data_IF_464227133777
#
_entry.id   IF_464227133777
#
_cell.length_a   1.000
_cell.length_b   1.000
_cell.length_c   1.000
_cell.angle_alpha   90.00
_cell.angle_beta   90.00
_cell.angle_gamma   90.00
#
_symmetry.space_group_name_H-M   'P 1'
#
loop_
_entity.id
_entity.type
_entity.pdbx_description
1 polymer ?
#
# COMPACT_ATOMS: atom_id res chain seq x y z
N UNK A 1 -5.11 1.93 7.75
CA UNK A 1 -3.98 1.88 6.61
C UNK A 1 -4.18 2.66 5.68
N UNK A 2 -4.97 3.53 4.89
CA UNK A 2 -5.49 4.27 3.76
C UNK A 2 -5.32 6.24 4.78
N UNK A 3 -6.02 5.85 5.78
CA UNK A 3 -6.04 6.93 6.77
C UNK A 3 -4.93 7.50 7.59
N UNK A 4 -4.11 6.90 7.67
CA UNK A 4 -2.50 7.35 8.03
C UNK A 4 -1.34 8.05 6.74
N UNK A 5 -1.88 7.24 5.99
CA UNK A 5 -1.10 7.37 4.32
C UNK A 5 -1.00 9.01 4.40
N UNK A 6 0.05 9.28 4.31
CA UNK A 6 0.35 11.37 4.33
C UNK A 6 0.00 11.16 2.76
N UNK A 7 -0.96 12.60 2.85
CA UNK A 7 -1.85 12.66 1.26
C UNK A 7 -3.08 12.19 1.26
N UNK A 8 -3.59 11.07 2.02
CA UNK A 8 -4.46 10.55 1.61
C UNK A 8 -6.36 11.14 1.46
N UNK A 9 -5.86 12.16 2.78
CA UNK A 9 -7.16 13.03 2.77
C UNK A 9 -7.41 13.91 1.66
N UNK A 10 -6.49 14.62 1.65
CA UNK A 10 -5.87 15.47 -0.14
C UNK A 10 -6.38 14.77 -0.94
N UNK A 11 -5.44 13.40 -1.70
CA UNK A 11 -6.53 12.61 -2.33
C UNK A 11 -7.79 12.11 -2.77
N UNK A 12 -8.33 12.17 -1.78
CA UNK A 12 -9.90 12.37 -1.29
C UNK A 12 -10.47 13.15 -1.46
N UNK A 13 -10.02 14.08 -1.24
CA UNK A 13 -10.81 15.43 -1.47
C UNK A 13 -10.68 15.81 -3.00
N UNK A 14 -9.34 15.81 -3.46
CA UNK A 14 -9.44 16.11 -4.83
C UNK A 14 -10.37 14.85 -5.94
N UNK A 15 -10.43 13.65 -5.37
CA UNK A 15 -11.38 12.85 -6.00
C UNK A 15 -12.83 13.38 -6.35
N UNK A 16 -13.28 13.56 -5.04
CA UNK A 16 -14.49 14.06 -4.40
C UNK A 16 -15.03 15.31 -5.05
N UNK A 17 -13.74 16.27 -5.34
CA UNK A 17 -14.03 17.46 -5.82
C UNK A 17 -14.26 17.23 -7.25
N UNK A 18 -13.61 16.33 -7.66
CA UNK A 18 -13.41 15.96 -9.55
C UNK A 18 -14.43 15.64 -9.75
N UNK A 19 -15.39 15.17 -9.00
CA UNK A 19 -16.43 14.14 -9.48
C UNK A 19 -17.94 15.16 -9.99
N UNK A 20 -18.43 15.51 -10.96
CA UNK A 20 -19.19 16.04 -11.80
C UNK A 20 -20.80 15.57 -12.08
N UNK A 21 -21.89 15.56 -11.33
CA UNK A 21 -22.87 14.89 -11.47
C UNK A 21 -23.72 15.84 -11.41
N UNK A 22 -24.67 15.32 -12.49
CA UNK A 22 -26.13 16.38 -12.14
C UNK A 22 -27.41 15.54 -11.70
N UNK A 23 -28.63 15.92 -11.21
CA UNK A 23 -29.46 15.97 -10.80
C UNK A 23 -29.81 16.08 -9.63
N UNK A 24 -31.10 15.27 -8.55
CA UNK A 24 -31.47 15.23 -7.04
C UNK A 24 -30.08 15.22 -6.46
N UNK A 25 -30.15 15.78 -5.18
CA UNK A 25 -28.87 15.82 -4.48
C UNK A 25 -28.85 13.85 -4.11
N UNK A 26 -29.98 13.31 -3.83
CA UNK A 26 -29.03 12.02 -3.57
C UNK A 26 -28.77 11.20 -4.67
N UNK A 27 -29.41 11.99 -5.98
CA UNK A 27 -28.52 10.65 -7.30
C UNK A 27 -26.79 11.39 -7.21
N UNK A 28 -26.98 12.22 -7.30
CA UNK A 28 -25.30 13.01 -7.25
C UNK A 28 -24.70 12.53 -6.29
N UNK A 29 -25.21 12.05 -4.89
CA UNK A 29 -24.33 11.82 -3.52
C UNK A 29 -24.00 10.37 -4.01
N UNK A 30 -25.29 9.26 -4.42
CA UNK A 30 -24.93 8.04 -4.90
C UNK A 30 -23.84 7.99 -5.67
N UNK A 31 -24.43 8.91 -7.07
CA UNK A 31 -22.75 8.49 -7.88
C UNK A 31 -21.16 8.97 -8.02
N UNK A 32 -20.97 9.87 -6.61
CA UNK A 32 -20.01 10.01 -6.11
C UNK A 32 -19.53 9.11 -5.26
N UNK A 33 -20.10 8.19 -4.86
CA UNK A 33 -20.19 7.21 -3.47
C UNK A 33 -19.66 6.12 -4.46
N UNK A 34 -20.59 5.90 -5.39
CA UNK A 34 -20.05 4.86 -6.19
C UNK A 34 -18.44 4.81 -6.82
N UNK A 35 -18.59 6.18 -7.68
CA UNK A 35 -16.91 6.42 -8.15
C UNK A 35 -16.07 6.76 -7.20
N UNK A 36 -16.02 7.16 -5.76
CA UNK A 36 -15.20 6.87 -4.72
C UNK A 36 -14.71 5.36 -4.34
N UNK A 37 -15.40 4.81 -4.44
CA UNK A 37 -15.95 3.29 -4.36
C UNK A 37 -14.61 2.52 -5.03
N UNK A 38 -14.93 2.84 -6.35
CA UNK A 38 -14.33 2.43 -7.73
C UNK A 38 -12.66 3.37 -7.61
N UNK A 39 -12.69 4.31 -7.92
CA UNK A 39 -11.12 5.19 -7.13
C UNK A 39 -10.12 4.66 -6.22
N UNK A 40 -10.90 3.87 -5.36
CA UNK A 40 -10.58 3.52 -3.63
C UNK A 40 -9.57 2.12 -3.83
N UNK A 41 -10.44 1.10 -4.73
CA UNK A 41 -10.79 -0.14 -5.40
C UNK A 41 -9.35 -0.33 -5.97
N UNK A 42 -9.25 0.70 -7.08
CA UNK A 42 -8.05 0.88 -8.13
C UNK A 42 -6.94 1.21 -7.61
N UNK A 43 -6.80 2.44 -6.53
CA UNK A 43 -5.68 2.96 -5.62
C UNK A 43 -5.19 1.56 -4.87
N UNK A 44 -6.08 1.32 -3.69
CA UNK A 44 -5.67 0.51 -3.04
C UNK A 44 -4.93 -1.38 -4.18
N UNK A 45 -5.36 -1.41 -5.27
CA UNK A 45 -4.06 -2.27 -6.09
C UNK A 45 -3.38 -1.60 -6.62
N UNK A 46 -3.42 -0.75 -6.65
CA UNK A 46 -1.47 -0.09 -6.93
C UNK A 46 -0.90 -0.03 -6.01
N UNK A 47 -1.46 0.45 -4.82
CA UNK A 47 -0.28 1.32 -3.76
C UNK A 47 0.02 -0.05 -3.20
N UNK A 48 -1.14 -1.34 -2.63
CA UNK A 48 -0.88 -2.54 -1.82
C UNK A 48 -0.68 -3.72 -3.00
N UNK A 49 -1.12 -3.83 -4.10
CA UNK A 49 -1.49 -4.99 -4.94
C UNK A 49 0.30 -4.92 -5.48
N UNK A 50 1.19 -4.21 -5.46
CA UNK A 50 2.48 -4.34 -5.33
C UNK A 50 3.55 -4.80 -4.29
N UNK A 51 2.67 -4.16 -2.97
CA UNK A 51 4.26 -4.48 -1.89
C UNK A 51 4.41 -5.81 -1.30
N UNK A 52 3.65 -7.11 -1.94
CA UNK A 52 4.41 -8.60 -1.97
C UNK A 52 5.75 -8.43 -2.98
N UNK A 53 5.32 -7.96 -3.94
CA UNK A 53 6.24 -7.86 -5.08
C UNK A 53 7.29 -6.95 -4.89
N UNK A 54 7.24 -5.53 -4.12
CA UNK A 54 8.52 -4.88 -4.04
C UNK A 54 9.00 -5.24 -2.51
N UNK A 55 8.25 -6.19 -2.12
CA UNK A 55 8.83 -6.70 -0.30
C UNK A 55 10.10 -7.96 -1.01
N UNK A 56 9.67 -8.93 -2.16
CA UNK A 56 10.85 -9.64 -2.79
C UNK A 56 11.82 -9.07 -3.66
N UNK A 57 11.96 -8.12 -4.22
CA UNK A 57 12.46 -7.18 -4.64
C UNK A 57 13.92 -6.56 -3.70
N UNK A 58 12.78 -5.93 -2.79
CA UNK A 58 13.82 -5.55 -1.62
C UNK A 58 14.92 -6.49 -0.99
N UNK A 59 14.03 -7.50 -0.81
CA UNK A 59 14.66 -8.73 -0.01
C UNK A 59 15.60 -9.48 -1.07
N UNK A 60 15.70 -10.04 -1.99
CA UNK A 60 16.71 -9.80 -3.02
C UNK A 60 17.41 -9.21 -3.41
N UNK A 61 17.27 -7.85 -3.36
CA UNK A 61 18.74 -6.85 -2.99
C UNK A 61 19.23 -7.18 -1.82
N UNK A 62 18.85 -7.62 -0.53
CA UNK A 62 19.35 -7.59 0.58
C UNK A 62 20.46 -8.90 0.90
N UNK A 63 19.88 -10.03 -0.09
CA UNK A 63 20.59 -11.44 -0.21
C UNK A 63 21.77 -10.99 -0.63
N UNK A 64 21.49 -10.24 -2.16
CA UNK A 64 22.52 -9.79 -2.90
C UNK A 64 24.20 -9.42 -2.37
N UNK A 65 23.62 -8.38 -1.14
CA UNK A 65 24.72 -7.76 -0.82
C UNK A 65 25.38 -8.51 0.42
N UNK A 66 24.12 -9.61 1.02
CA UNK A 66 24.75 -10.66 2.38
C UNK A 66 25.63 -11.28 1.69
N UNK A 67 25.78 -12.26 0.08
CA UNK A 67 26.61 -12.51 -0.61
C UNK A 67 27.74 -12.30 -0.96
N UNK A 68 28.05 -10.81 -1.75
CA UNK A 68 28.90 -9.88 -2.08
C UNK A 68 29.67 -9.89 -0.44
N UNK A 69 29.36 -10.00 0.49
CA UNK A 69 30.37 -9.12 1.54
C UNK A 69 31.13 -10.58 2.59
N UNK A 70 30.12 -12.45 1.99
CA UNK A 70 30.39 -13.22 2.42
C UNK A 70 32.07 -13.61 1.64
N UNK A 71 32.29 -12.75 0.06
CA UNK A 71 33.23 -12.85 -0.74
C UNK A 71 33.97 -12.18 -0.52
N UNK A 72 33.85 -10.68 -0.87
CA UNK A 72 34.68 -9.66 -0.11
C UNK A 72 34.66 -8.94 0.78
N UNK A 73 35.08 -8.24 1.80
CA UNK A 73 34.49 -6.87 1.92
C UNK A 73 34.26 -5.70 1.18
N UNK A 74 33.36 -5.01 1.68
CA UNK A 74 32.57 -4.12 0.72
C UNK A 74 33.09 -2.64 1.08
N UNK A 75 33.12 -2.43 -0.13
CA UNK A 75 33.60 -0.54 0.19
C UNK A 75 32.51 0.75 0.53
N UNK A 76 32.64 1.69 1.23
CA UNK A 76 32.07 2.82 1.68
C UNK A 76 30.69 2.93 0.81
N UNK A 77 30.73 2.66 -0.63
CA UNK A 77 29.52 2.76 -1.26
C UNK A 77 28.49 1.86 -1.41
N UNK A 78 29.37 0.95 -1.49
CA UNK A 78 29.13 -1.04 -1.50
C UNK A 78 27.95 -0.69 -0.06
N UNK A 79 28.30 -0.17 1.15
CA UNK A 79 28.05 -0.23 2.76
C UNK A 79 26.99 0.10 2.77
N UNK A 80 26.69 1.96 2.15
CA UNK A 80 25.77 2.50 2.01
C UNK A 80 24.49 2.27 1.37
N UNK A 81 24.92 1.41 0.18
CA UNK A 81 23.93 0.70 -1.21
C UNK A 81 23.25 -0.53 -0.64
N UNK A 82 23.93 -1.10 0.47
CA UNK A 82 23.59 -2.36 1.37
C UNK A 82 22.52 -1.54 2.32
N UNK A 83 23.14 -0.72 3.17
CA UNK A 83 21.73 -0.17 3.95
C UNK A 83 20.49 0.50 3.51
N UNK A 84 20.57 1.03 2.54
CA UNK A 84 19.30 1.56 2.11
C UNK A 84 18.44 0.21 1.07
N UNK A 85 19.48 -0.85 0.96
CA UNK A 85 18.55 -2.33 0.69
C UNK A 85 17.59 -2.91 1.96
N UNK A 86 18.45 -2.35 3.17
CA UNK A 86 18.04 -3.19 4.12
C UNK A 86 16.88 -1.72 4.71
N UNK A 87 16.99 -0.59 4.44
CA UNK A 87 15.39 -0.09 5.15
C UNK A 87 14.35 -0.12 4.12
N UNK A 88 15.05 0.05 2.92
CA UNK A 88 13.82 -0.32 1.56
C UNK A 88 13.24 -1.61 2.29
N UNK A 89 13.91 -2.83 2.46
CA UNK A 89 12.96 -3.96 2.69
C UNK A 89 12.30 -4.09 4.33
N UNK A 90 12.83 -3.07 5.18
CA UNK A 90 11.94 -2.66 6.34
C UNK A 90 11.02 -1.79 5.91
N UNK A 91 10.81 -0.45 5.42
CA UNK A 91 9.95 -0.22 4.65
C UNK A 91 8.39 -1.11 3.80
N UNK A 92 9.12 -2.15 3.09
CA UNK A 92 8.06 -2.98 2.29
C UNK A 92 7.45 -4.20 3.54
N UNK A 93 8.51 -4.40 4.23
CA UNK A 93 7.79 -5.27 5.26
C UNK A 93 6.76 -4.79 6.32
N UNK A 94 7.07 -3.65 6.74
CA UNK A 94 6.01 -3.10 7.74
C UNK A 94 4.59 -2.96 6.49
N UNK A 95 4.95 -2.28 5.38
CA UNK A 95 3.85 -2.59 5.06
C UNK A 95 2.76 -3.88 3.99
N UNK A 96 3.59 -4.95 4.11
CA UNK A 96 3.19 -5.96 4.20
C UNK A 96 2.09 -6.29 5.62
N UNK A 97 3.17 -6.28 6.07
CA UNK A 97 2.33 -6.58 8.43
C UNK A 97 0.98 -5.63 7.92
N UNK A 98 1.24 -4.86 7.66
CA UNK A 98 0.08 -3.77 8.37
C UNK A 98 -1.64 -4.56 6.79
N UNK A 99 -1.19 -4.61 5.75
CA UNK A 99 -1.62 -4.80 4.60
C UNK A 99 -2.48 -6.76 4.64
N UNK A 100 -1.66 -7.37 5.79
CA UNK A 100 -2.32 -8.25 6.25
C UNK A 100 -3.26 -8.17 7.55
N UNK A 101 -2.66 -7.47 8.50
CA UNK A 101 -3.32 -6.54 9.82
C UNK A 101 -5.19 -6.70 9.43
N UNK A 102 -5.23 -5.95 8.11
CA UNK A 102 -6.55 -5.24 7.40
C UNK A 102 -7.12 -6.89 6.81
N UNK A 103 -6.32 -7.18 5.86
CA UNK A 103 -7.17 -8.17 5.40
C UNK A 103 -7.67 -9.17 6.58
N UNK A 104 -7.09 -9.75 7.28
CA UNK A 104 -7.66 -10.26 8.18
C UNK A 104 -8.69 -9.67 8.98
N UNK A 105 -9.16 -7.93 9.43
CA UNK A 105 -9.86 -7.89 10.19
C UNK A 105 -11.01 -7.57 9.01
N UNK A 106 -11.03 -7.42 7.48
CA UNK A 106 -12.08 -7.37 6.59
C UNK A 106 -12.57 -8.98 6.33
N UNK A 107 -12.24 -9.99 6.48
CA UNK A 107 -12.32 -11.68 6.37
C UNK A 107 -13.22 -11.64 7.89
N UNK A 108 -12.76 -10.87 8.77
CA UNK A 108 -13.41 -11.22 10.11
C UNK A 108 -15.15 -10.54 10.14
N UNK A 109 -14.66 -9.43 9.71
CA UNK A 109 -16.37 -8.30 9.89
C UNK A 109 -16.97 -9.03 8.61
N UNK A 110 -16.41 -9.43 8.01
CA UNK A 110 -17.83 -10.49 6.83
C UNK A 110 -17.87 -11.85 7.46
N UNK A 111 -17.19 -12.55 8.12
CA UNK A 111 -17.66 -13.58 8.67
C UNK A 111 -18.63 -13.34 9.85
N UNK A 112 -18.52 -12.28 10.32
CA UNK A 112 -19.31 -11.61 11.79
C UNK A 112 -20.65 -11.07 11.08
N UNK A 113 -20.75 -10.54 9.83
CA UNK A 113 -22.16 -10.32 9.05
C UNK A 113 -23.07 -11.41 8.58
N UNK A 114 -22.16 -12.15 8.41
CA UNK A 114 -22.84 -14.14 7.83
C UNK A 114 -23.44 -14.14 9.05
N UNK A 115 -23.05 -14.26 10.32
CA UNK A 115 -23.35 -14.67 11.85
C UNK A 115 -24.87 -13.80 12.56
N UNK A 116 -24.99 -13.04 11.98
CA UNK A 116 -25.93 -12.04 13.08
C UNK A 116 -27.51 -11.92 11.57
#
# INVERSE_FOLDING_TARGET
>A
MWLKEEGFKELLKGWWQGFNYSGSYSFVLLEKLKALKVKLKNWNKEVFGKVGVNLRMALDKVSFWEDQERQRALNGQELEARKEAKEEFKKWAIMEEISWRQKSRETWLKEGDILS
#
